data_IF_625378895766
#
_entry.id   IF_625378895766
#
_cell.length_a   1.000
_cell.length_b   1.000
_cell.length_c   1.000
_cell.angle_alpha   90.00
_cell.angle_beta   90.00
_cell.angle_gamma   90.00
#
_symmetry.space_group_name_H-M   'P 1'
#
loop_
_entity.id
_entity.type
_entity.pdbx_description
1 polymer ?
#
# COMPACT_ATOMS: atom_id res chain seq x y z
N UNK A 1 0.57 1.40 -3.50
CA UNK A 1 -0.66 0.70 -4.39
C UNK A 1 -0.75 -0.49 -3.64
N UNK A 2 -1.78 -1.15 -3.73
CA UNK A 2 -2.12 -2.80 -3.52
C UNK A 2 -2.36 -3.39 -4.80
N UNK A 3 -1.65 -4.10 -5.28
CA UNK A 3 -1.92 -5.02 -6.27
C UNK A 3 -1.74 -6.44 -6.12
N UNK A 4 -1.97 -7.30 -6.13
CA UNK A 4 -2.52 -8.71 -5.73
C UNK A 4 -3.19 -9.36 -6.41
N UNK A 5 -2.59 -10.57 -6.67
CA UNK A 5 -3.01 -11.49 -7.85
C UNK A 5 -3.95 -11.60 -8.87
N UNK A 6 -3.89 -11.65 -9.71
CA UNK A 6 -4.84 -11.05 -10.37
C UNK A 6 -4.64 -9.35 -10.80
N UNK A 7 -3.68 -9.40 -11.28
CA UNK A 7 -2.99 -7.89 -11.23
C UNK A 7 -3.64 -7.14 -12.37
N UNK A 8 -4.38 -6.03 -11.90
CA UNK A 8 -5.32 -4.42 -12.88
C UNK A 8 -4.08 -4.47 -13.69
N UNK A 9 -4.26 -4.14 -15.23
CA UNK A 9 -3.78 -3.32 -16.05
C UNK A 9 -3.85 -1.95 -15.43
N UNK A 10 -4.77 -1.61 -15.71
CA UNK A 10 -5.27 0.01 -14.68
C UNK A 10 -4.07 0.21 -13.54
N UNK A 11 -3.95 -0.34 -12.62
CA UNK A 11 -3.14 -0.21 -11.87
C UNK A 11 -1.66 -0.38 -12.31
N UNK A 12 -1.73 -1.14 -13.27
CA UNK A 12 -0.45 -0.91 -13.96
C UNK A 12 0.21 0.60 -15.14
N UNK A 13 -0.39 0.63 -15.70
CA UNK A 13 -0.49 2.20 -16.17
C UNK A 13 -1.02 3.41 -14.82
N UNK A 14 -1.41 3.38 -14.07
CA UNK A 14 -1.69 3.97 -13.19
C UNK A 14 -0.13 4.27 -12.22
N UNK A 15 0.74 3.02 -12.07
CA UNK A 15 1.57 3.14 -11.06
C UNK A 15 3.02 3.62 -12.44
N UNK A 16 2.87 3.10 -13.41
CA UNK A 16 3.90 3.63 -14.57
C UNK A 16 3.94 5.59 -14.82
N UNK A 17 2.99 5.83 -14.91
CA UNK A 17 2.62 7.31 -15.18
C UNK A 17 2.65 8.24 -13.86
N UNK A 18 2.78 7.16 -13.03
CA UNK A 18 3.21 7.79 -11.41
C UNK A 18 4.44 7.87 -11.17
N UNK A 19 5.10 6.91 -11.71
CA UNK A 19 7.10 6.98 -11.95
C UNK A 19 7.51 7.86 -13.02
N UNK A 20 7.03 8.20 -14.27
CA UNK A 20 7.01 8.76 -14.85
C UNK A 20 7.20 10.61 -14.14
N UNK A 21 6.58 10.95 -13.27
CA UNK A 21 6.40 11.83 -12.42
C UNK A 21 7.27 11.96 -11.40
N UNK A 22 8.31 11.37 -11.08
CA UNK A 22 8.99 10.89 -10.10
C UNK A 22 8.23 10.99 -8.84
N UNK A 23 7.25 10.37 -9.07
CA UNK A 23 6.32 9.87 -7.62
C UNK A 23 7.13 8.31 -6.91
N UNK A 24 7.17 8.68 -5.43
CA UNK A 24 7.67 7.44 -4.95
C UNK A 24 6.29 5.95 -4.92
N UNK A 25 6.75 5.55 -5.27
CA UNK A 25 5.67 4.37 -5.11
C UNK A 25 5.90 3.53 -3.96
N UNK A 26 5.15 2.97 -2.96
CA UNK A 26 5.65 1.91 -1.99
C UNK A 26 4.45 0.72 -2.53
N UNK A 27 4.69 -0.33 -2.88
CA UNK A 27 3.63 -1.49 -3.40
C UNK A 27 3.77 -2.53 -2.68
N UNK A 28 2.52 -2.96 -2.17
CA UNK A 28 2.01 -3.78 -1.41
C UNK A 28 1.32 -5.31 -2.77
N UNK A 29 1.54 -6.29 -2.20
CA UNK A 29 2.16 -7.40 -3.31
C UNK A 29 2.13 -8.62 -2.91
N UNK A 30 1.65 -9.79 -3.92
CA UNK A 30 1.06 -10.99 -2.89
C UNK A 30 3.06 -11.44 -3.67
N UNK A 31 3.44 -13.07 -3.09
CA UNK A 31 4.31 -13.81 -3.23
C UNK A 31 4.94 -13.86 -4.82
N UNK A 32 4.02 -13.65 -5.89
CA UNK A 32 4.34 -14.09 -7.31
C UNK A 32 5.05 -12.04 -7.87
N UNK A 33 4.65 -11.29 -7.18
CA UNK A 33 5.14 -9.63 -7.52
C UNK A 33 4.65 -9.83 -8.77
N UNK A 34 3.51 -8.55 -8.28
CA UNK A 34 3.07 -7.54 -9.83
C UNK A 34 3.98 -7.05 -10.58
N UNK A 35 3.75 -6.93 -11.71
CA UNK A 35 4.45 -6.13 -12.54
C UNK A 35 4.99 -4.79 -12.47
N UNK A 36 4.06 -4.22 -11.45
CA UNK A 36 4.44 -2.56 -10.87
C UNK A 36 5.84 -2.68 -10.02
N UNK A 37 6.06 -3.60 -9.53
CA UNK A 37 7.40 -4.01 -8.52
C UNK A 37 8.64 -3.23 -9.43
N UNK A 38 8.22 -3.00 -10.52
CA UNK A 38 9.76 -2.42 -11.41
C UNK A 38 9.88 -0.82 -11.50
N UNK A 39 8.14 0.05 -10.97
CA UNK A 39 8.58 0.89 -10.52
C UNK A 39 8.46 0.85 -9.11
N UNK A 40 8.35 0.53 -8.56
CA UNK A 40 7.98 0.31 -6.66
C UNK A 40 10.00 0.74 -6.23
N UNK A 41 9.68 2.16 -5.41
CA UNK A 41 10.99 1.69 -4.11
C UNK A 41 11.35 1.08 -3.30
N UNK A 42 10.19 0.83 -2.46
CA UNK A 42 9.54 0.19 -1.86
C UNK A 42 8.65 -1.23 -2.06
N UNK A 43 8.65 -2.74 -1.97
CA UNK A 43 7.73 -3.82 -2.23
C UNK A 43 7.90 -4.06 -0.93
N UNK A 44 6.52 -4.36 -0.73
CA UNK A 44 6.36 -5.62 0.36
C UNK A 44 5.16 -6.70 0.05
N UNK A 45 5.74 -7.46 -0.12
CA UNK A 45 5.32 -9.20 -0.72
C UNK A 45 4.81 -10.08 0.10
N UNK A 46 3.70 -9.95 0.47
CA UNK A 46 3.07 -11.08 1.56
C UNK A 46 2.85 -12.42 0.58
N UNK A 47 2.69 -13.79 1.74
CA UNK A 47 2.21 -15.01 1.24
C UNK A 47 0.48 -15.41 1.10
N UNK A 48 -0.38 -15.15 0.15
CA UNK A 48 -2.07 -15.32 0.37
C UNK A 48 -2.25 -16.39 -0.05
N UNK A 49 -1.11 -17.52 0.06
CA UNK A 49 -2.16 -19.01 0.07
C UNK A 49 -2.33 -20.14 1.12
N UNK A 50 -3.75 -19.92 1.06
CA UNK A 50 -4.10 -20.84 2.00
C UNK A 50 -5.41 -21.93 1.80
N UNK A 51 -5.38 -23.00 2.87
CA UNK A 51 -6.52 -24.72 2.23
C UNK A 51 -7.68 -23.61 2.53
N UNK A 52 -7.97 -22.98 0.67
CA UNK A 52 -9.26 -23.04 0.63
C UNK A 52 -9.24 -22.16 -0.71
N UNK A 53 -10.18 -22.29 -1.62
CA UNK A 53 -10.25 -21.81 -2.90
C UNK A 53 -10.10 -20.60 -3.29
N UNK A 54 -9.96 -19.31 -2.20
CA UNK A 54 -9.88 -18.01 -2.10
C UNK A 54 -8.07 -17.71 -1.84
N UNK A 55 -7.63 -17.02 -2.12
CA UNK A 55 -6.93 -16.31 -1.92
C UNK A 55 -7.20 -15.85 -0.01
N UNK A 56 -6.11 -15.46 0.59
CA UNK A 56 -5.88 -14.48 2.20
C UNK A 56 -4.95 -13.38 1.61
N UNK A 57 -5.77 -12.03 1.74
CA UNK A 57 -4.99 -10.94 2.22
C UNK A 57 -4.61 -10.44 3.60
N UNK A 58 -5.08 -11.12 4.71
CA UNK A 58 -4.99 -10.67 5.90
C UNK A 58 -3.64 -10.96 6.31
N UNK A 59 -2.63 -11.51 5.88
CA UNK A 59 -0.94 -11.34 6.17
C UNK A 59 -0.61 -9.59 5.79
N UNK A 60 -1.01 -9.19 4.35
CA UNK A 60 -0.99 -7.73 4.12
C UNK A 60 -1.50 -6.82 4.42
N UNK A 61 -2.99 -6.86 5.03
CA UNK A 61 -3.47 -6.22 6.39
C UNK A 61 -2.57 -6.07 7.25
N UNK A 62 -2.37 -7.24 8.47
CA UNK A 62 -1.80 -6.86 9.20
C UNK A 62 -0.14 -6.03 9.13
N UNK A 63 0.54 -6.35 7.91
CA UNK A 63 1.81 -5.25 8.01
C UNK A 63 1.18 -3.75 7.23
N UNK A 64 -0.06 -3.59 6.63
CA UNK A 64 -0.17 -2.42 6.46
C UNK A 64 -0.52 -1.77 7.59
N UNK A 65 -1.58 -1.96 8.55
CA UNK A 65 -1.57 -1.75 9.51
C UNK A 65 -0.89 -1.55 10.56
N UNK A 66 0.64 -2.47 10.63
CA UNK A 66 1.51 -2.25 11.60
C UNK A 66 1.94 -0.80 11.37
N UNK A 67 2.41 -0.77 10.00
CA UNK A 67 3.14 0.62 9.02
C UNK A 67 2.36 1.58 9.56
N UNK A 68 1.27 1.57 9.17
CA UNK A 68 -0.23 2.77 9.45
C UNK A 68 0.72 3.02 11.37
N UNK A 69 0.50 1.70 12.59
CA UNK A 69 0.18 2.54 13.91
C UNK A 69 1.82 3.01 13.81
N UNK A 70 3.22 2.24 13.23
CA UNK A 70 4.44 3.05 13.63
C UNK A 70 4.74 4.54 12.88
N UNK A 71 3.99 4.71 11.89
CA UNK A 71 3.78 6.06 11.22
C UNK A 71 3.15 7.11 12.52
N UNK A 72 1.80 6.25 12.58
CA UNK A 72 1.05 7.54 13.60
C UNK A 72 1.61 7.88 15.01
N UNK A 73 2.52 6.67 15.06
CA UNK A 73 2.97 6.92 16.59
C UNK A 73 4.45 8.11 16.45
N UNK A 74 4.82 8.12 14.82
CA UNK A 74 6.03 8.97 14.94
C UNK A 74 5.56 9.82 14.38
N UNK A 75 4.21 10.42 14.20
CA UNK A 75 3.79 11.76 13.68
C UNK A 75 2.92 12.21 14.93
N UNK A 76 2.66 11.69 15.67
CA UNK A 76 1.75 11.76 16.90
C UNK A 76 1.07 13.37 16.84
N UNK A 77 1.75 14.35 17.23
CA UNK A 77 1.69 15.93 17.04
C UNK A 77 1.27 16.47 16.06
N UNK A 78 1.87 16.12 14.91
CA UNK A 78 1.64 16.78 13.42
C UNK A 78 -0.17 15.96 13.31
N UNK A 79 -0.13 14.96 13.53
CA UNK A 79 -1.39 14.32 12.85
C UNK A 79 -2.39 14.75 14.02
N UNK A 80 -2.53 15.00 15.15
CA UNK A 80 -3.58 15.68 16.07
C UNK A 80 -3.68 17.23 15.63
N UNK A 81 -2.85 17.60 14.77
CA UNK A 81 -3.01 18.94 14.49
C UNK A 81 -3.81 19.15 13.07
N UNK A 82 -3.79 17.84 12.34
CA UNK A 82 -4.23 17.97 10.97
C UNK A 82 -5.75 17.54 11.28
N UNK A 83 -5.83 17.15 12.05
CA UNK A 83 -7.50 16.39 12.54
C UNK A 83 -8.33 17.72 12.80
N UNK A 84 -7.52 18.56 13.94
CA UNK A 84 -7.85 19.71 14.52
C UNK A 84 -8.37 20.88 13.41
N UNK A 85 -7.47 21.04 12.42
CA UNK A 85 -7.79 21.79 11.31
C UNK A 85 -8.69 21.63 10.37
N UNK A 86 -8.64 20.17 10.08
CA UNK A 86 -10.24 19.59 9.69
C UNK A 86 -11.41 19.36 9.94
N UNK A 87 -11.29 19.28 11.35
CA UNK A 87 -12.91 19.53 12.12
C UNK A 87 -12.89 21.09 12.00
N UNK A 88 -12.37 22.29 12.16
CA UNK A 88 -12.31 23.94 11.97
C UNK A 88 -13.39 24.25 10.53
N UNK A 89 -12.94 23.19 9.46
CA UNK A 89 -13.47 23.31 8.43
C UNK A 89 -15.32 22.39 8.01
N UNK A 90 -15.40 22.11 9.46
CA UNK A 90 -17.10 21.29 9.50
C UNK A 90 -17.69 22.59 10.46
#
# INVERSE_FOLDING_TARGET
IFDIRRYQDSLLRFAEKAHQRGVQIVLFTDQWLSPIARFARHVIAGRTAVPSAWDSSAALFVVAETLIGAVTRQLEAEGAKRIREMESLR
#
